data_IF_844697891146
#
_entry.id   IF_844697891146
#
_cell.length_a   1.000
_cell.length_b   1.000
_cell.length_c   1.000
_cell.angle_alpha   90.00
_cell.angle_beta   90.00
_cell.angle_gamma   90.00
#
_symmetry.space_group_name_H-M   'P 1'
#
loop_
_entity.id
_entity.type
_entity.pdbx_description
1 polymer ?
#
# COMPACT_ATOMS: atom_id res chain seq x y z
N UNK A 1 -12.63 0.64 -20.41
CA UNK A 1 -12.04 1.27 -19.32
C UNK A 1 -12.43 -0.07 -18.74
N UNK A 2 -12.12 -0.72 -17.64
CA UNK A 2 -12.26 -1.37 -16.35
C UNK A 2 -12.86 -0.24 -14.88
N UNK A 3 -13.98 -0.89 -14.87
CA UNK A 3 -14.07 0.41 -13.56
C UNK A 3 -13.25 -0.08 -12.67
N UNK A 4 -12.95 1.22 -11.74
CA UNK A 4 -11.95 1.61 -10.59
C UNK A 4 -12.90 1.21 -9.67
N UNK A 5 -12.70 -0.20 -8.92
CA UNK A 5 -13.57 -1.02 -7.18
C UNK A 5 -12.61 -0.96 -6.64
N UNK A 6 -13.52 0.28 -5.70
CA UNK A 6 -12.85 0.37 -3.81
C UNK A 6 -13.84 -0.45 -3.02
N UNK A 7 -14.05 -1.60 -3.30
CA UNK A 7 -14.61 -2.62 -1.88
C UNK A 7 -14.42 -3.57 -1.64
N UNK A 8 -14.57 -3.69 -0.45
CA UNK A 8 -14.88 -5.02 -0.01
C UNK A 8 -16.62 -5.91 -0.19
N UNK A 9 -16.24 -6.89 -0.98
CA UNK A 9 -17.68 -7.54 -0.91
C UNK A 9 -18.17 -7.97 0.91
N UNK A 10 -19.51 -7.75 1.07
CA UNK A 10 -20.23 -7.75 2.58
C UNK A 10 -19.18 -9.25 3.25
N UNK A 11 -19.15 -10.29 2.47
CA UNK A 11 -18.43 -11.50 3.09
C UNK A 11 -17.20 -11.07 3.98
N UNK A 12 -16.63 -10.56 2.95
CA UNK A 12 -14.90 -9.94 3.17
C UNK A 12 -15.12 -9.46 4.63
N UNK A 13 -15.93 -8.45 4.44
CA UNK A 13 -16.11 -7.45 5.35
C UNK A 13 -16.37 -7.68 6.74
N UNK A 14 -17.47 -8.57 6.95
CA UNK A 14 -17.77 -9.40 7.88
C UNK A 14 -16.81 -10.74 8.56
N UNK A 15 -15.71 -11.02 7.62
CA UNK A 15 -14.68 -11.71 7.96
C UNK A 15 -13.93 -11.30 8.95
N UNK A 16 -13.10 -9.71 8.08
CA UNK A 16 -12.57 -8.99 8.68
C UNK A 16 -13.32 -8.41 10.21
N UNK A 17 -14.19 -8.25 10.07
CA UNK A 17 -14.78 -8.18 11.53
C UNK A 17 -15.15 -8.82 12.41
N UNK A 18 -15.24 -10.02 12.50
CA UNK A 18 -15.33 -11.53 13.46
C UNK A 18 -13.43 -11.71 13.61
N UNK A 19 -12.70 -11.51 12.91
CA UNK A 19 -11.22 -11.27 13.48
C UNK A 19 -11.12 -9.92 14.67
N UNK A 20 -11.72 -8.99 14.62
CA UNK A 20 -11.97 -8.08 15.78
C UNK A 20 -12.41 -8.27 17.03
N UNK A 21 -13.38 -8.99 16.69
CA UNK A 21 -14.31 -9.72 17.30
C UNK A 21 -13.55 -11.13 18.46
N UNK A 22 -13.04 -11.72 17.81
CA UNK A 22 -12.03 -12.73 18.15
C UNK A 22 -11.63 -12.39 19.50
N UNK A 23 -11.35 -13.43 20.67
CA UNK A 23 -10.80 -12.97 22.04
C UNK A 23 -9.27 -13.02 21.72
N UNK A 24 -8.55 -12.49 22.18
CA UNK A 24 -7.07 -12.68 22.48
C UNK A 24 -6.40 -11.41 20.59
N UNK A 25 -4.91 -11.30 21.05
CA UNK A 25 -4.48 -10.82 19.82
C UNK A 25 -4.48 -11.63 18.39
N UNK A 26 -4.73 -11.19 17.36
CA UNK A 26 -4.42 -11.81 15.95
C UNK A 26 -4.05 -10.40 15.25
N UNK A 27 -3.12 -11.21 13.51
CA UNK A 27 -2.19 -10.39 12.75
C UNK A 27 -3.29 -9.50 12.12
N UNK A 28 -4.63 -9.25 12.68
CA UNK A 28 -5.33 -8.24 11.50
C UNK A 28 -5.83 -7.05 12.84
N UNK A 29 -5.39 -7.69 13.80
CA UNK A 29 -5.61 -6.11 14.83
C UNK A 29 -4.46 -5.71 14.94
N UNK A 30 -3.44 -6.30 15.06
CA UNK A 30 -1.91 -6.04 14.54
C UNK A 30 -1.60 -4.81 13.36
N UNK A 31 -2.43 -5.12 12.70
CA UNK A 31 -2.37 -4.32 11.22
C UNK A 31 -3.02 -3.28 11.57
N UNK A 32 -4.12 -3.48 11.78
CA UNK A 32 -5.14 -1.86 12.41
C UNK A 32 -4.17 -1.16 13.23
N UNK A 33 -3.16 -1.87 14.70
CA UNK A 33 -3.02 -0.86 15.04
C UNK A 33 -1.58 -0.25 14.92
N UNK A 34 -1.15 -0.41 13.65
CA UNK A 34 0.21 0.13 12.62
C UNK A 34 -0.68 1.37 11.76
N UNK A 35 -2.30 0.98 11.46
CA UNK A 35 -2.46 1.67 10.14
C UNK A 35 -2.64 3.19 10.54
N UNK A 36 -1.88 4.05 10.11
CA UNK A 36 -2.24 5.48 10.19
C UNK A 36 -2.63 6.10 9.17
N UNK A 37 -3.82 6.76 9.42
CA UNK A 37 -4.62 7.70 8.19
C UNK A 37 -3.96 8.81 7.90
N UNK A 38 -4.69 8.75 6.86
CA UNK A 38 -4.07 10.62 6.02
C UNK A 38 -4.26 11.47 6.77
N UNK A 39 -3.32 12.55 6.87
CA UNK A 39 -2.98 13.58 7.36
C UNK A 39 -2.11 13.61 8.81
N UNK A 40 -1.87 12.34 9.12
CA UNK A 40 -0.81 11.43 10.07
C UNK A 40 0.40 11.08 9.80
N UNK A 41 1.35 11.63 10.13
CA UNK A 41 3.01 11.10 9.93
C UNK A 41 2.82 9.36 9.79
N UNK A 42 3.29 8.67 8.73
CA UNK A 42 3.54 7.30 9.48
C UNK A 42 4.18 6.74 10.66
N UNK A 43 5.24 7.80 10.51
CA UNK A 43 6.59 7.03 11.68
C UNK A 43 7.22 6.14 10.87
N UNK A 44 8.01 5.05 11.98
CA UNK A 44 8.86 4.52 11.30
C UNK A 44 8.20 3.00 11.22
N UNK A 45 7.12 2.41 11.37
CA UNK A 45 6.17 1.05 11.59
C UNK A 45 4.52 1.41 11.13
N UNK A 46 4.24 2.76 10.74
CA UNK A 46 2.78 3.23 10.51
C UNK A 46 2.96 2.72 8.51
N UNK A 47 1.19 2.55 8.69
CA UNK A 47 1.08 1.66 7.18
C UNK A 47 0.10 2.68 6.83
N UNK A 48 0.09 2.79 5.69
CA UNK A 48 -0.66 3.69 4.57
C UNK A 48 -2.01 2.51 4.05
N UNK A 49 -3.04 2.62 4.15
CA UNK A 49 -3.88 0.86 3.49
C UNK A 49 -4.83 1.82 2.51
N UNK A 50 -4.63 0.86 1.40
CA UNK A 50 -5.13 1.16 0.44
C UNK A 50 -6.79 0.19 0.39
N UNK A 51 -8.14 0.14 -0.25
CA UNK A 51 -9.37 -0.85 -0.16
C UNK A 51 -9.07 -0.82 -1.94
N UNK A 52 -9.40 -1.99 -2.64
CA UNK A 52 -9.33 -2.60 -3.60
C UNK A 52 -10.29 -3.48 -3.90
N UNK A 53 -10.64 -3.63 -5.33
CA UNK A 53 -11.54 -5.06 -5.73
C UNK A 53 -11.37 -6.06 -4.85
N UNK A 54 -12.27 -6.04 -3.89
CA UNK A 54 -12.15 -7.37 -2.60
C UNK A 54 -10.82 -7.63 -2.03
N UNK A 55 -9.84 -6.56 -1.82
CA UNK A 55 -8.70 -7.02 -1.28
C UNK A 55 -8.47 -5.62 -0.55
N UNK A 56 -7.47 -5.96 0.51
CA UNK A 56 -6.83 -4.23 1.20
C UNK A 56 -5.61 -4.76 0.81
N UNK A 57 -4.16 -3.65 0.86
CA UNK A 57 -3.15 -3.77 0.68
C UNK A 57 -2.79 -2.72 2.00
N UNK A 58 -1.49 -3.00 2.94
CA UNK A 58 -0.93 -1.77 3.82
C UNK A 58 0.38 -1.63 3.34
N UNK A 59 0.65 -0.45 3.33
CA UNK A 59 2.09 0.34 2.50
C UNK A 59 2.75 0.84 3.69
N UNK A 60 4.43 0.25 3.70
CA UNK A 60 4.90 1.40 4.26
C UNK A 60 5.95 2.31 3.14
N UNK A 61 6.29 3.25 3.26
CA UNK A 61 6.93 3.90 1.93
C UNK A 61 7.08 3.91 1.00
N UNK A 62 5.34 3.48 0.52
CA UNK A 62 5.07 3.34 -1.17
C UNK A 62 5.32 1.91 -1.34
N UNK A 63 5.50 1.21 -0.49
CA UNK A 63 5.75 -0.74 -0.50
C UNK A 63 5.28 -1.24 0.19
N UNK A 64 4.71 -2.48 -0.80
CA UNK A 64 4.11 -3.05 -0.36
C UNK A 64 4.45 -4.20 1.25
N UNK A 65 3.53 -4.23 1.84
CA UNK A 65 3.90 -4.99 3.62
C UNK A 65 3.46 -6.25 3.81
N UNK A 66 1.69 -5.99 3.60
CA UNK A 66 0.86 -6.82 3.65
C UNK A 66 -0.35 -6.40 2.33
N UNK A 67 -0.66 -7.82 1.81
CA UNK A 67 -1.74 -8.01 1.42
C UNK A 67 -2.80 -8.84 1.77
N UNK A 68 -4.02 -7.80 2.47
CA UNK A 68 -5.28 -8.97 2.86
C UNK A 68 -5.96 -9.37 1.76
N UNK A 69 -6.14 -10.69 1.87
CA UNK A 69 -6.90 -11.38 0.73
C UNK A 69 -7.82 -12.12 1.35
N UNK A 70 -8.78 -12.95 0.48
CA UNK A 70 -9.88 -14.16 0.92
C UNK A 70 -9.63 -15.06 0.73
N UNK A 71 -10.24 -16.54 0.83
CA UNK A 71 -9.87 -17.59 0.09
C UNK A 71 -11.42 -17.96 -0.14
N UNK A 72 -11.85 -18.63 -1.08
CA UNK A 72 -13.62 -18.56 -1.47
C UNK A 72 -14.09 -18.88 -0.30
N UNK A 73 -13.83 -19.66 0.83
CA UNK A 73 -14.38 -19.77 1.75
C UNK A 73 -15.02 -18.41 2.62
N UNK A 74 -14.27 -17.27 2.16
CA UNK A 74 -14.27 -16.06 2.73
C UNK A 74 -13.41 -15.92 4.18
N UNK A 75 -12.07 -16.89 4.36
CA UNK A 75 -11.18 -16.73 5.62
C UNK A 75 -10.43 -15.78 5.07
N UNK A 76 -9.97 -14.79 6.04
CA UNK A 76 -8.91 -13.35 5.70
C UNK A 76 -7.72 -14.03 6.09
N UNK A 77 -7.03 -13.75 5.12
CA UNK A 77 -5.51 -13.87 5.39
C UNK A 77 -4.90 -12.76 5.13
N UNK A 78 -3.11 -13.30 5.27
CA UNK A 78 -2.04 -11.57 4.33
C UNK A 78 -1.24 -11.86 4.33
N UNK A 79 -0.41 -11.57 2.88
CA UNK A 79 0.21 -12.08 2.08
C UNK A 79 1.25 -11.07 2.06
N UNK A 80 2.70 -11.25 2.44
CA UNK A 80 3.63 -10.30 1.96
C UNK A 80 5.26 -11.30 1.16
N UNK A 81 6.00 -10.40 0.11
CA UNK A 81 6.57 -10.82 -0.59
C UNK A 81 7.49 -11.99 0.24
N UNK A 82 8.24 -13.09 -0.24
CA UNK A 82 9.04 -14.10 0.31
C UNK A 82 10.02 -14.22 0.75
N UNK A 83 10.44 -12.83 0.32
CA UNK A 83 11.91 -12.54 1.09
C UNK A 83 12.08 -11.19 2.23
N UNK A 84 10.79 -10.89 2.52
CA UNK A 84 10.15 -9.97 3.76
C UNK A 84 10.34 -11.35 4.76
N UNK A 85 9.25 -12.38 5.06
CA UNK A 85 9.03 -13.29 5.65
C UNK A 85 9.83 -14.33 5.83
N UNK A 86 11.11 -14.72 5.11
CA UNK A 86 11.90 -15.82 4.81
C UNK A 86 13.48 -15.45 4.93
N UNK A 87 13.52 -13.98 4.58
CA UNK A 87 14.75 -13.60 4.30
C UNK A 87 15.41 -13.18 3.49
N UNK A 88 16.28 -12.52 3.04
CA UNK A 88 16.70 -11.65 1.39
C UNK A 88 17.55 -12.67 1.09
N UNK A 89 17.82 -14.04 1.33
CA UNK A 89 18.09 -15.45 0.56
C UNK A 89 17.29 -15.64 -0.37
N UNK A 90 15.77 -14.97 -0.71
CA UNK A 90 14.90 -15.73 -1.25
C UNK A 90 15.03 -14.98 -2.59
N UNK A 91 15.29 -15.49 -3.63
CA UNK A 91 15.10 -14.80 -4.61
C UNK A 91 13.91 -14.82 -5.37
N UNK A 92 12.82 -15.43 -5.09
CA UNK A 92 11.52 -15.58 -5.89
C UNK A 92 10.60 -14.57 -5.56
N UNK A 93 9.82 -14.35 -6.78
CA UNK A 93 8.72 -12.97 -6.71
C UNK A 93 7.55 -14.10 -6.54
N UNK A 94 7.32 -14.43 -5.05
CA UNK A 94 6.00 -15.11 -5.21
C UNK A 94 6.05 -14.48 -3.52
N UNK A 95 4.98 -14.83 -3.01
CA UNK A 95 4.37 -14.32 -1.71
C UNK A 95 4.18 -15.51 -0.74
N UNK A 96 4.43 -15.41 0.58
CA UNK A 96 4.24 -15.95 2.15
C UNK A 96 2.75 -15.70 2.53
N UNK A 97 2.04 -16.48 2.82
CA UNK A 97 0.60 -16.48 3.01
C UNK A 97 0.76 -16.42 4.71
N UNK A 98 0.32 -15.37 5.86
CA UNK A 98 -0.17 -15.87 7.28
C UNK A 98 -2.09 -15.79 7.10
N UNK A 99 -1.88 -17.06 7.47
CA UNK A 99 -3.62 -17.44 8.12
C UNK A 99 -2.92 -18.06 9.15
N UNK A 100 -4.47 -17.66 10.02
CA UNK A 100 -4.41 -17.82 11.76
C UNK A 100 -3.20 -17.61 12.44
N UNK A 101 -2.16 -18.57 12.90
CA UNK A 101 -1.21 -17.99 13.53
C UNK A 101 -0.02 -18.84 12.39
N UNK A 102 0.15 -18.71 11.61
CA UNK A 102 0.91 -20.08 10.63
C UNK A 102 1.00 -19.09 9.23
N UNK A 103 2.72 -18.76 9.17
CA UNK A 103 3.01 -18.27 7.82
C UNK A 103 3.99 -19.14 7.06
N UNK A 104 3.23 -19.19 5.76
CA UNK A 104 3.37 -20.19 4.74
C UNK A 104 4.66 -20.31 3.73
N UNK A 105 5.11 -20.28 3.46
CA UNK A 105 6.34 -20.50 2.20
C UNK A 105 5.94 -20.94 1.03
N UNK A 106 5.35 -20.38 0.22
CA UNK A 106 4.58 -20.94 -1.10
C UNK A 106 5.01 -22.46 -1.90
N UNK A 107 6.31 -22.18 -2.02
CA UNK A 107 7.23 -23.14 -2.83
C UNK A 107 7.44 -24.51 -1.78
N UNK A 108 8.54 -24.40 -0.90
CA UNK A 108 8.54 -25.33 -0.07
C UNK A 108 7.99 -25.73 1.21
N UNK A 109 7.38 -25.22 1.44
CA UNK A 109 6.21 -25.73 2.95
C UNK A 109 7.05 -25.63 3.88
N UNK A 110 7.48 -25.19 3.82
CA UNK A 110 8.32 -24.76 5.04
C UNK A 110 7.37 -23.43 5.82
N UNK A 111 7.01 -23.63 7.16
CA UNK A 111 6.08 -22.83 7.82
C UNK A 111 6.94 -21.88 9.27
N UNK A 112 6.56 -20.78 9.69
CA UNK A 112 7.04 -20.13 10.90
C UNK A 112 5.35 -19.61 11.15
N UNK A 113 6.10 -19.71 12.98
CA UNK A 113 4.79 -18.95 13.56
C UNK A 113 4.61 -17.48 13.40
N UNK A 114 3.68 -17.20 13.79
CA UNK A 114 3.18 -15.74 13.72
C UNK A 114 3.66 -15.44 15.11
N UNK A 115 4.64 -14.66 15.28
CA UNK A 115 4.62 -13.96 17.02
C UNK A 115 4.29 -12.77 17.24
N UNK A 116 3.12 -11.64 16.43
CA UNK A 116 2.86 -10.92 16.68
C UNK A 116 3.05 -9.34 15.90
N UNK A 117 3.16 -8.53 16.72
CA UNK A 117 3.39 -7.42 15.63
C UNK A 117 4.98 -7.56 15.68
N UNK A 118 5.88 -8.14 16.02
CA UNK A 118 7.05 -8.53 15.98
C UNK A 118 7.23 -8.73 14.69
N UNK A 119 7.00 -9.64 14.21
CA UNK A 119 6.39 -9.85 12.61
C UNK A 119 6.15 -9.22 11.55
N UNK A 120 5.49 -8.21 12.22
CA UNK A 120 4.78 -7.54 11.15
C UNK A 120 6.18 -5.98 11.23
N UNK A 121 6.38 -5.72 12.07
CA UNK A 121 7.81 -4.62 12.25
C UNK A 121 9.09 -4.99 10.92
N UNK A 122 9.50 -6.73 11.52
CA UNK A 122 10.80 -7.29 10.46
C UNK A 122 9.99 -7.14 9.10
N UNK A 123 8.53 -7.38 8.77
CA UNK A 123 8.05 -7.60 7.05
C UNK A 123 8.34 -5.69 6.94
N UNK A 124 7.95 -4.89 7.62
CA UNK A 124 8.31 -3.71 7.48
C UNK A 124 9.56 -2.75 7.42
N UNK A 125 10.91 -3.38 7.86
CA UNK A 125 12.03 -3.40 8.45
C UNK A 125 12.58 -4.03 6.84
N UNK A 126 12.25 -5.44 6.43
CA UNK A 126 12.71 -5.76 4.91
C UNK A 126 12.44 -5.01 3.53
N UNK A 127 11.08 -4.30 3.83
CA UNK A 127 10.56 -3.65 3.22
C UNK A 127 11.22 -2.48 3.15
N UNK A 128 11.39 -1.59 3.87
CA UNK A 128 12.21 -0.41 3.95
C UNK A 128 13.86 -0.30 3.36
N UNK A 129 14.25 -2.02 3.21
CA UNK A 129 15.11 -1.52 2.80
C UNK A 129 15.65 -1.81 1.03
N UNK A 130 14.24 -1.54 0.76
CA UNK A 130 14.04 -1.97 -0.83
C UNK A 130 12.91 0.24 -1.15
N UNK A 131 12.97 0.77 -0.13
CA UNK A 131 12.26 2.22 -0.47
C UNK A 131 13.98 3.06 -0.62
N UNK A 132 13.92 3.28 -2.47
CA UNK A 132 15.03 4.23 -2.56
C UNK A 132 14.25 6.20 -2.38
N UNK A 133 15.32 7.06 -1.98
CA UNK A 133 15.15 8.28 -1.07
C UNK A 133 13.14 8.95 -2.10
N UNK A 134 13.01 8.53 -3.45
CA UNK A 134 12.22 8.81 -4.08
C UNK A 134 10.55 8.35 -3.23
N UNK A 135 10.36 7.28 -3.01
CA UNK A 135 9.22 6.56 -2.24
C UNK A 135 8.76 7.07 -0.90
N UNK A 136 10.13 7.88 -0.43
CA UNK A 136 9.68 8.52 0.64
C UNK A 136 8.56 9.72 0.61
N UNK A 137 9.14 10.17 -0.05
CA UNK A 137 7.50 11.92 -0.49
C UNK A 137 6.65 11.63 -0.32
N UNK A 138 6.00 10.08 -0.85
CA UNK A 138 4.90 9.87 -1.01
C UNK A 138 4.01 9.30 0.43
N UNK A 139 4.68 9.25 1.37
CA UNK A 139 4.12 9.24 2.69
C UNK A 139 4.10 10.56 3.50
N UNK A 140 5.06 11.26 2.89
CA UNK A 140 5.40 12.80 3.80
C UNK A 140 4.20 13.61 3.19
N UNK A 141 3.84 13.42 1.93
CA UNK A 141 2.22 13.90 1.09
C UNK A 141 1.09 13.52 1.51
N UNK A 142 0.62 12.53 1.56
CA UNK A 142 -0.17 11.33 2.48
C UNK A 142 -0.11 12.34 4.26
N UNK A 143 1.01 11.99 4.82
CA UNK A 143 1.32 12.79 6.10
C UNK A 143 0.24 14.37 6.52
N UNK A 144 0.84 14.83 4.96
CA UNK A 144 0.50 16.69 5.18
C UNK A 144 -1.45 16.61 4.80
N UNK A 145 -1.82 15.61 3.88
CA UNK A 145 -3.31 15.44 3.04
C UNK A 145 -4.36 15.06 3.93
N UNK A 146 -5.04 15.45 4.34
CA UNK A 146 -6.32 14.53 5.15
C UNK A 146 -7.48 14.19 4.18
N UNK A 147 -7.50 14.69 3.20
CA UNK A 147 -8.17 14.60 2.16
C UNK A 147 -7.99 13.14 1.65
N UNK A 148 -6.70 12.42 1.55
CA UNK A 148 -6.55 11.29 0.67
C UNK A 148 -7.16 9.93 1.87
N UNK A 149 -8.05 9.29 1.16
CA UNK A 149 -8.69 7.68 1.51
C UNK A 149 -7.97 7.25 1.25
N UNK A 150 -7.37 6.68 0.45
CA UNK A 150 -6.95 5.82 -0.94
C UNK A 150 -5.80 5.91 -1.38
N UNK A 151 -4.65 5.28 -0.89
CA UNK A 151 -3.65 5.19 -1.95
C UNK A 151 -3.17 3.84 -2.58
N UNK A 152 -3.35 3.88 -3.83
CA UNK A 152 -2.83 3.53 -5.07
C UNK A 152 -1.31 3.14 -5.15
N UNK A 153 -0.41 2.30 -4.55
CA UNK A 153 1.21 2.44 -4.91
C UNK A 153 0.90 1.52 -6.14
N UNK A 154 1.36 1.45 -7.58
CA UNK A 154 1.59 0.62 -8.52
C UNK A 154 2.68 1.58 -9.63
N UNK A 155 4.13 1.74 -9.96
CA UNK A 155 4.16 2.40 -10.65
C UNK A 155 3.95 1.07 -12.10
N UNK A 156 3.18 1.86 -13.37
CA UNK A 156 3.08 1.03 -14.24
C UNK A 156 4.35 0.71 -15.11
N UNK A 157 4.96 -0.23 -15.33
CA UNK A 157 5.78 -0.95 -15.74
C UNK A 157 5.41 -0.35 -17.36
N UNK A 158 6.20 0.41 -18.32
CA UNK A 158 5.87 0.49 -19.63
C UNK A 158 5.96 -0.70 -20.42
N UNK A 159 5.36 -0.51 -20.91
CA UNK A 159 5.79 -1.56 -21.94
C UNK A 159 6.71 -2.61 -23.38
N UNK A 160 7.76 -1.69 -22.84
CA UNK A 160 9.14 -1.70 -23.13
C UNK A 160 9.95 -1.57 -21.94
N UNK A 161 9.49 -2.33 -21.10
CA UNK A 161 10.49 -2.42 -19.28
C UNK A 161 11.11 -0.76 -18.81
N UNK A 162 10.63 0.35 -19.77
CA UNK A 162 11.20 0.99 -18.69
C UNK A 162 10.06 1.79 -17.66
N UNK A 163 11.34 3.02 -16.71
CA UNK A 163 9.94 3.50 -15.77
C UNK A 163 9.43 4.60 -16.30
N UNK A 164 8.36 4.85 -16.31
CA UNK A 164 7.24 6.09 -16.75
C UNK A 164 8.13 7.04 -16.31
N UNK A 165 8.41 8.00 -16.61
CA UNK A 165 9.19 9.51 -16.05
C UNK A 165 7.54 9.91 -15.67
N UNK A 166 7.49 10.37 -14.58
CA UNK A 166 6.06 11.22 -14.16
C UNK A 166 6.50 12.39 -13.96
N UNK A 167 6.15 13.41 -15.00
CA UNK A 167 6.17 15.25 -14.88
C UNK A 167 5.08 15.44 -13.72
N UNK A 168 5.52 16.17 -12.84
CA UNK A 168 4.76 16.74 -11.92
C UNK A 168 4.23 18.01 -12.43
N UNK A 169 3.81 18.27 -13.11
CA UNK A 169 2.88 19.96 -13.45
C UNK A 169 3.15 20.62 -12.36
N UNK A 170 4.10 21.58 -11.73
CA UNK A 170 3.84 22.34 -10.70
C UNK A 170 2.90 23.63 -11.32
N UNK A 171 1.97 24.26 -10.19
CA UNK A 171 0.59 25.08 -10.54
C UNK A 171 1.45 26.21 -10.11
N UNK A 172 2.90 26.68 -10.78
CA UNK A 172 3.13 28.20 -11.73
C UNK A 172 3.30 28.47 -12.35
N UNK A 173 2.26 28.96 -13.45
CA UNK A 173 2.27 30.21 -14.39
C UNK A 173 1.78 31.14 -14.79
N UNK A 174 1.32 32.04 -14.47
CA UNK A 174 0.40 33.24 -14.36
C UNK A 174 -0.58 33.34 -15.57
N UNK A 175 -1.48 33.39 -15.40
CA UNK A 175 -2.98 33.83 -16.59
C UNK A 175 -2.32 34.99 -17.05
N UNK A 176 -2.07 35.11 -18.32
CA UNK A 176 -2.32 35.88 -19.28
C UNK A 176 -3.19 37.09 -19.37
N UNK A 177 -2.80 38.65 -18.43
CA UNK A 177 -4.15 39.59 -18.96
C UNK A 177 -3.89 39.83 -20.49
N UNK A 178 -5.18 39.71 -21.34
CA UNK A 178 -4.99 40.40 -22.10
C UNK A 178 -4.59 41.66 -22.21
N UNK A 179 -3.60 42.14 -22.75
CA UNK A 179 -3.13 43.70 -23.57
C UNK A 179 -3.57 44.47 -24.54
N UNK A 180 -4.62 45.10 -24.43
CA UNK A 180 -5.18 46.30 -24.74
C UNK A 180 -4.25 46.85 -25.84
N UNK A 181 -3.98 46.89 -27.06
CA UNK A 181 -3.61 47.41 -28.59
C UNK A 181 -4.23 48.31 -28.78
N UNK A 182 -4.04 49.63 -28.80
CA UNK A 182 -4.67 51.03 -29.21
C UNK A 182 -4.17 51.05 -30.54
N UNK A 183 -4.79 51.30 -31.58
CA UNK A 183 -5.24 52.58 -32.74
C UNK A 183 -3.80 52.72 -33.22
N UNK A 184 -3.46 52.25 -34.73
CA UNK A 184 -2.75 53.14 -35.26
C UNK A 184 -3.73 53.57 -36.25
N UNK A 185 -3.58 54.80 -36.83
CA UNK A 185 -4.34 55.50 -38.49
C UNK A 185 -3.83 55.03 -39.35
N UNK A 186 -4.57 55.15 -40.87
CA UNK A 186 -4.17 54.76 -41.95
C UNK A 186 -3.57 56.01 -42.54
N UNK A 187 -2.76 55.48 -44.00
CA UNK A 187 -2.62 56.28 -45.06
C UNK A 187 -3.25 55.86 -46.39
#
# INVERSE_FOLDING_TARGET
MSSFIRCLQPRALAALHGLTEQSGQNWWKDLLTLWEPSGSPAGDHGLRLAIRNNYLNFYSRGQSVARVGFTSGCEAYAETHVKHAFGPSETIQDYARLSGATIQHPKTGEQRGYEGRATLHEWIAQTDKHSGEEKGCVDELVAVNPSIIDLEMGLPRAANGRPLSVWIASPSSRVPTPSTSSFGKPR
#
